data_IF_701736903510
#
_entry.id   IF_701736903510
#
_cell.length_a   1.000
_cell.length_b   1.000
_cell.length_c   1.000
_cell.angle_alpha   90.00
_cell.angle_beta   90.00
_cell.angle_gamma   90.00
#
_symmetry.space_group_name_H-M   'P 1'
#
loop_
_entity.id
_entity.type
_entity.pdbx_description
1 polymer ?
#
# COMPACT_ATOMS: atom_id res chain seq x y z
N UNK A 1 26.04 -0.75 -12.57
CA UNK A 1 24.57 0.38 -12.73
C UNK A 1 23.96 -0.34 -14.44
N UNK A 2 22.64 -0.01 -14.10
CA UNK A 2 21.28 -0.60 -15.04
C UNK A 2 21.55 0.18 -16.30
N UNK A 3 21.35 0.24 -17.20
CA UNK A 3 21.68 0.94 -18.77
C UNK A 3 19.93 0.78 -18.84
N UNK A 4 19.50 2.03 -19.69
CA UNK A 4 18.19 2.61 -19.83
C UNK A 4 17.78 1.58 -20.56
N UNK A 5 17.70 0.16 -21.38
CA UNK A 5 17.30 -0.53 -22.15
C UNK A 5 17.51 -2.06 -20.86
N UNK A 6 18.67 -2.05 -20.48
CA UNK A 6 17.98 -3.30 -19.39
C UNK A 6 16.52 -3.18 -18.61
N UNK A 7 16.99 -1.45 -17.87
CA UNK A 7 15.52 -1.07 -17.00
C UNK A 7 14.26 -1.07 -17.59
N UNK A 8 13.73 -0.75 -19.27
CA UNK A 8 13.06 -1.14 -19.73
C UNK A 8 12.76 -2.73 -20.20
N UNK A 9 13.49 -4.01 -20.36
CA UNK A 9 13.54 -4.92 -20.13
C UNK A 9 12.63 -5.74 -18.81
N UNK A 10 13.62 -4.89 -18.02
CA UNK A 10 13.20 -5.28 -16.51
C UNK A 10 12.15 -4.94 -16.30
N UNK A 11 11.25 -3.59 -16.60
CA UNK A 11 9.54 -3.61 -16.36
C UNK A 11 9.14 -4.15 -16.94
N UNK A 12 9.02 -4.59 -18.42
CA UNK A 12 8.52 -5.64 -19.19
C UNK A 12 8.41 -7.03 -18.45
N UNK A 13 9.29 -7.79 -18.11
CA UNK A 13 9.40 -8.96 -17.57
C UNK A 13 8.45 -8.98 -16.18
N UNK A 14 8.51 -7.61 -15.48
CA UNK A 14 7.60 -7.56 -14.15
C UNK A 14 6.12 -7.37 -14.50
N UNK A 15 6.04 -6.68 -15.24
CA UNK A 15 4.81 -6.49 -15.87
C UNK A 15 3.99 -7.88 -16.73
N UNK A 16 4.93 -8.63 -17.33
CA UNK A 16 4.27 -10.26 -17.80
C UNK A 16 4.70 -10.89 -16.37
N UNK A 17 4.93 -10.99 -15.98
CA UNK A 17 5.28 -11.91 -14.42
C UNK A 17 4.29 -11.63 -13.83
N UNK A 18 3.53 -10.43 -13.11
CA UNK A 18 2.13 -10.22 -12.78
C UNK A 18 1.12 -10.27 -13.61
N UNK A 19 0.75 -10.58 -14.81
CA UNK A 19 0.05 -10.47 -15.44
C UNK A 19 -0.58 -12.06 -16.04
N UNK A 20 0.84 -12.81 -15.91
CA UNK A 20 0.93 -14.29 -15.96
C UNK A 20 0.50 -15.24 -14.78
N UNK A 21 0.82 -14.87 -13.81
CA UNK A 21 0.85 -15.23 -12.55
C UNK A 21 -0.67 -14.89 -11.50
N UNK A 22 -1.60 -15.71 -11.77
CA UNK A 22 -2.93 -15.46 -10.89
C UNK A 22 -2.80 -16.02 -9.38
N UNK A 23 -1.60 -15.51 -9.07
CA UNK A 23 -0.98 -16.35 -7.60
C UNK A 23 -0.55 -15.43 -7.12
N UNK A 24 -0.13 -14.10 -7.83
CA UNK A 24 0.87 -13.09 -7.04
C UNK A 24 0.28 -12.52 -5.55
N UNK A 25 0.68 -12.51 -4.84
CA UNK A 25 -0.19 -11.98 -3.57
C UNK A 25 0.30 -10.19 -3.49
N UNK A 26 -0.50 -9.47 -2.30
CA UNK A 26 -0.57 -8.29 -2.08
C UNK A 26 1.29 -7.93 -1.69
N UNK A 27 1.79 -8.26 -1.25
CA UNK A 27 3.14 -8.49 -0.67
C UNK A 27 4.04 -8.29 -1.84
N UNK A 28 3.91 -9.32 -2.51
CA UNK A 28 4.64 -9.34 -3.91
C UNK A 28 4.92 -8.31 -5.13
N UNK A 29 3.48 -8.15 -4.96
CA UNK A 29 3.08 -6.75 -5.73
C UNK A 29 3.59 -5.22 -5.15
N UNK A 30 3.42 -5.20 -4.25
CA UNK A 30 3.60 -4.58 -3.57
C UNK A 30 5.04 -4.26 -3.53
N UNK A 31 5.85 -5.08 -3.29
CA UNK A 31 7.27 -5.04 -3.38
C UNK A 31 8.25 -4.66 -4.87
N UNK A 32 7.05 -5.53 -6.04
CA UNK A 32 7.61 -4.71 -7.32
C UNK A 32 7.15 -3.36 -6.98
N UNK A 33 5.48 -2.76 -7.11
CA UNK A 33 5.55 -1.37 -7.36
C UNK A 33 6.44 -0.80 -6.29
N UNK A 34 7.59 -1.28 -5.12
CA UNK A 34 8.59 0.39 -4.61
C UNK A 34 9.75 -0.09 -5.77
N UNK A 35 9.94 -1.34 -5.92
CA UNK A 35 11.16 -1.58 -6.77
C UNK A 35 11.59 -0.45 -8.24
N UNK A 36 9.96 -0.61 -8.96
CA UNK A 36 9.34 0.29 -9.70
C UNK A 36 9.75 1.70 -9.84
N UNK A 37 9.55 1.77 -8.61
CA UNK A 37 9.33 3.48 -8.18
C UNK A 37 10.52 3.94 -8.42
N UNK A 38 11.65 2.83 -6.98
CA UNK A 38 13.23 3.51 -6.97
C UNK A 38 13.88 3.39 -8.33
N UNK A 39 13.47 2.17 -9.33
CA UNK A 39 14.09 2.90 -10.41
C UNK A 39 13.75 3.94 -11.39
N UNK A 40 12.32 4.10 -11.68
CA UNK A 40 11.54 4.91 -11.91
C UNK A 40 12.31 6.19 -11.71
N UNK A 41 12.79 6.54 -10.44
CA UNK A 41 13.48 7.60 -10.14
C UNK A 41 15.00 7.72 -10.06
N UNK A 42 15.47 6.46 -10.46
CA UNK A 42 17.22 6.93 -11.00
C UNK A 42 17.18 7.03 -12.44
N UNK A 43 16.39 7.07 -12.77
CA UNK A 43 16.23 7.02 -14.39
C UNK A 43 15.62 8.32 -15.05
N UNK A 44 14.79 8.52 -14.34
CA UNK A 44 13.60 9.96 -14.71
C UNK A 44 14.77 10.98 -14.15
N UNK A 45 15.12 12.06 -15.16
CA UNK A 45 15.66 13.12 -15.24
C UNK A 45 14.77 14.22 -14.47
N UNK A 46 13.05 13.84 -14.24
CA UNK A 46 12.02 14.80 -14.49
C UNK A 46 12.25 15.37 -12.78
N UNK A 47 12.81 16.52 -12.78
CA UNK A 47 12.04 17.41 -11.69
C UNK A 47 10.83 17.87 -11.67
N UNK A 48 9.69 16.87 -12.54
CA UNK A 48 8.68 16.95 -12.26
C UNK A 48 8.12 17.67 -11.18
N UNK A 49 7.67 19.03 -11.38
CA UNK A 49 7.24 19.57 -10.17
C UNK A 49 5.73 19.42 -10.02
N UNK A 50 5.48 17.74 -9.70
CA UNK A 50 4.17 17.39 -9.52
C UNK A 50 3.37 17.96 -8.23
N UNK A 51 2.41 18.53 -8.65
CA UNK A 51 1.84 19.94 -7.61
C UNK A 51 0.92 18.38 -6.79
N UNK A 52 1.70 18.35 -5.46
CA UNK A 52 1.39 18.02 -4.18
C UNK A 52 -0.51 17.66 -3.85
N UNK A 53 -0.79 16.21 -3.60
CA UNK A 53 -2.15 16.40 -2.83
C UNK A 53 -2.13 16.95 -1.93
N UNK A 54 -3.01 18.26 -1.51
CA UNK A 54 -3.13 18.37 -0.20
C UNK A 54 -4.37 18.27 1.14
N UNK A 55 -5.58 17.96 0.41
CA UNK A 55 -6.60 17.30 1.10
C UNK A 55 -6.85 15.96 1.17
N UNK A 56 -7.31 15.13 2.01
CA UNK A 56 -7.06 13.74 2.42
C UNK A 56 -8.62 13.59 1.50
N UNK A 57 -9.38 14.75 1.88
CA UNK A 57 -10.67 14.19 0.92
C UNK A 57 -10.68 13.56 -0.71
N UNK A 58 -9.62 14.09 -1.31
CA UNK A 58 -9.03 13.54 -2.82
C UNK A 58 -9.01 12.44 -2.99
N UNK A 59 -8.46 12.16 -1.68
CA UNK A 59 -7.70 10.61 -2.10
C UNK A 59 -8.80 9.59 -1.21
N UNK A 60 -9.89 9.79 -0.79
CA UNK A 60 -11.00 8.59 -0.16
C UNK A 60 -11.14 7.75 -0.48
N UNK A 61 -11.19 7.35 -1.94
CA UNK A 61 -11.78 6.50 -2.93
C UNK A 61 -10.09 4.85 -2.60
N UNK A 62 -9.06 5.59 -3.12
CA UNK A 62 -7.44 5.23 -3.12
C UNK A 62 -7.32 4.52 -1.79
N UNK A 63 -7.28 5.69 -0.31
CA UNK A 63 -7.60 5.25 0.90
C UNK A 63 -8.54 4.12 1.54
N UNK A 64 -9.50 3.63 0.51
CA UNK A 64 -10.73 2.90 0.72
C UNK A 64 -10.20 1.52 -0.01
N UNK A 65 -9.59 1.43 -1.09
CA UNK A 65 -8.97 0.85 -1.59
C UNK A 65 -7.80 -0.02 -1.13
N UNK A 66 -6.84 0.70 -0.81
CA UNK A 66 -5.43 0.11 0.02
C UNK A 66 -5.91 -0.41 1.52
N UNK A 67 -7.20 0.44 2.15
CA UNK A 67 -6.90 -0.47 3.66
C UNK A 67 -7.56 -1.56 3.18
N UNK A 68 -8.56 -1.60 2.50
CA UNK A 68 -9.29 -2.76 2.01
C UNK A 68 -8.89 -4.13 1.48
N UNK A 69 -7.65 -3.68 0.34
CA UNK A 69 -6.87 -4.69 0.33
C UNK A 69 -5.92 -5.26 1.41
N UNK A 70 -5.39 -4.30 2.08
CA UNK A 70 -4.48 -4.65 3.19
C UNK A 70 -4.95 -5.72 4.14
N UNK A 71 -6.55 -5.07 4.74
CA UNK A 71 -7.47 -6.45 5.38
C UNK A 71 -7.72 -7.35 4.64
N UNK A 72 -7.35 -7.47 3.45
CA UNK A 72 -7.92 -8.76 3.04
C UNK A 72 -6.50 -9.82 2.98
N UNK A 73 -5.75 -9.03 3.00
CA UNK A 73 -4.04 -10.08 2.77
C UNK A 73 -4.00 -10.62 4.21
N UNK A 74 -4.14 -9.40 5.28
CA UNK A 74 -4.29 -9.54 6.75
C UNK A 74 -5.25 -10.87 7.05
N UNK A 75 -4.53 -11.71 8.39
CA UNK A 75 -5.15 -12.19 9.09
C UNK A 75 -6.78 -12.13 9.82
N UNK A 76 -7.22 -10.91 9.41
CA UNK A 76 -8.57 -10.57 9.86
C UNK A 76 -9.56 -11.92 9.34
N UNK A 77 -10.59 -12.51 10.21
CA UNK A 77 -11.47 -13.49 9.46
C UNK A 77 -12.42 -12.36 8.63
N UNK A 78 -12.27 -13.10 7.55
CA UNK A 78 -14.25 -12.59 6.76
C UNK A 78 -14.88 -11.56 7.43
N UNK A 79 -15.28 -12.23 8.65
CA UNK A 79 -16.57 -11.16 9.52
C UNK A 79 -16.08 -9.86 9.43
N UNK A 80 -14.87 -10.24 10.56
CA UNK A 80 -13.85 -9.24 11.23
C UNK A 80 -13.47 -7.99 10.26
N UNK A 81 -13.58 -8.08 8.70
CA UNK A 81 -12.12 -7.59 8.03
C UNK A 81 -13.39 -6.13 7.89
N UNK A 82 -14.67 -5.69 7.71
CA UNK A 82 -15.32 -4.67 7.62
C UNK A 82 -15.28 -3.73 8.89
N UNK A 83 -15.04 -4.31 10.10
CA UNK A 83 -15.09 -4.07 11.77
C UNK A 83 -12.92 -3.07 12.05
N UNK A 84 -12.23 -3.95 11.22
CA UNK A 84 -10.70 -3.45 10.75
C UNK A 84 -10.61 -2.28 10.40
N UNK A 85 -11.58 -2.40 8.87
CA UNK A 85 -11.52 -1.64 7.72
C UNK A 85 -11.90 -0.22 8.85
N UNK A 86 -12.82 -0.31 9.06
CA UNK A 86 -14.01 0.70 9.93
C UNK A 86 -12.81 1.44 11.12
N UNK A 87 -11.92 0.94 11.61
CA UNK A 87 -10.96 1.21 12.66
C UNK A 87 -9.39 2.31 11.26
N UNK A 88 -9.54 1.36 10.34
CA UNK A 88 -8.41 2.22 9.76
C UNK A 88 -9.16 3.25 9.24
N UNK A 89 -10.00 3.46 8.61
CA UNK A 89 -10.87 4.72 7.82
C UNK A 89 -11.48 5.62 9.20
N UNK A 90 -11.59 5.51 10.41
CA UNK A 90 -11.81 6.48 11.53
C UNK A 90 -10.40 7.50 11.92
N UNK A 91 -9.06 6.64 11.77
CA UNK A 91 -8.07 7.42 11.77
C UNK A 91 -7.77 8.30 11.04
N UNK A 92 -8.42 8.35 9.24
CA UNK A 92 -8.30 9.54 8.29
C UNK A 92 -9.04 10.75 8.30
N UNK A 93 -10.26 9.79 8.72
CA UNK A 93 -11.56 10.76 8.02
C UNK A 93 -12.42 10.79 9.95
N UNK A 94 -13.13 11.98 10.11
CA UNK A 94 -13.92 12.60 11.41
C UNK A 94 -15.33 11.83 11.39
N UNK A 95 -15.67 11.51 8.98
CA UNK A 95 -16.85 11.48 9.34
C UNK A 95 -16.62 10.31 8.13
N UNK A 96 -16.55 8.63 8.84
CA UNK A 96 -16.34 7.89 8.13
C UNK A 96 -17.87 7.20 7.47
N UNK A 97 -18.50 7.77 7.81
CA UNK A 97 -19.93 7.27 6.91
C UNK A 97 -19.65 7.11 5.45
N UNK A 98 -19.26 7.56 4.49
CA UNK A 98 -19.02 7.46 3.02
C UNK A 98 -18.14 6.46 3.12
N UNK A 99 -17.14 5.73 3.86
CA UNK A 99 -15.92 5.16 3.97
C UNK A 99 -17.22 3.47 3.03
N UNK A 100 -16.09 2.74 2.43
CA UNK A 100 -16.78 1.46 2.18
C UNK A 100 -15.89 0.51 1.60
N UNK A 101 -16.05 -0.96 2.58
CA UNK A 101 -15.15 -1.60 2.26
C UNK A 101 -15.87 -2.45 1.42
N UNK A 102 -14.49 -2.59 0.33
CA UNK A 102 -14.74 -3.59 -1.06
C UNK A 102 -14.19 -4.74 -0.65
N UNK A 103 -14.94 -5.60 -0.93
CA UNK A 103 -14.38 -7.10 -0.48
C UNK A 103 -13.83 -7.98 -1.25
N UNK A 104 -13.43 -7.02 -2.44
CA UNK A 104 -13.08 -7.57 -3.64
C UNK A 104 -11.73 -6.69 -4.62
N UNK A 105 -10.41 -6.40 -4.04
CA UNK A 105 -9.53 -5.89 -4.45
C UNK A 105 -9.00 -6.11 -5.55
N UNK A 106 -8.78 -5.75 -7.03
CA UNK A 106 -7.89 -6.69 -7.67
C UNK A 106 -6.40 -5.80 -7.85
N UNK A 107 -5.28 -6.12 -7.68
CA UNK A 107 -4.15 -5.60 -7.77
C UNK A 107 -3.91 -4.20 -8.67
N UNK A 108 -4.68 -4.59 -9.34
CA UNK A 108 -4.24 -3.67 -10.50
C UNK A 108 -5.47 -2.02 -9.86
N UNK A 109 -6.51 -2.31 -9.60
CA UNK A 109 -6.58 -1.47 -8.83
C UNK A 109 -5.89 -0.74 -7.41
N UNK A 110 -5.23 -1.32 -6.37
CA UNK A 110 -4.30 -1.36 -5.92
C UNK A 110 -2.81 -0.56 -6.46
N UNK A 111 -2.65 -0.77 -7.55
CA UNK A 111 -1.71 0.39 -8.30
C UNK A 111 -1.82 1.59 -8.52
N UNK A 112 -3.20 1.79 -9.12
CA UNK A 112 -3.74 2.75 -9.42
C UNK A 112 -3.75 3.60 -8.26
N UNK A 113 -4.17 3.23 -7.14
CA UNK A 113 -4.29 3.80 -5.80
C UNK A 113 -3.15 4.17 -5.29
N UNK A 114 -2.34 3.38 -5.60
CA UNK A 114 -0.86 3.72 -4.85
C UNK A 114 0.33 4.78 -5.66
N UNK A 115 0.04 4.92 -6.78
CA UNK A 115 0.50 5.87 -7.65
C UNK A 115 -0.18 7.28 -7.79
N UNK A 116 -1.58 7.03 -7.53
CA UNK A 116 -2.46 8.58 -6.88
C UNK A 116 -1.35 8.66 -5.23
N UNK A 117 -1.37 7.96 -4.60
CA UNK A 117 -1.29 8.23 -3.02
C UNK A 117 0.26 8.69 -3.41
N UNK A 118 1.21 8.19 -4.00
CA UNK A 118 2.91 8.61 -4.16
C UNK A 118 2.57 10.29 -4.30
N UNK A 119 1.74 10.88 -4.89
CA UNK A 119 1.75 12.15 -5.35
C UNK A 119 1.18 13.15 -4.11
N UNK A 120 0.60 12.39 -3.00
CA UNK A 120 -0.18 13.52 -1.59
C UNK A 120 1.39 13.75 -0.94
N UNK A 121 0.87 14.96 0.19
CA UNK A 121 1.48 15.79 0.64
C UNK A 121 2.23 14.84 1.93
N UNK A 122 3.76 14.82 2.75
CA UNK A 122 4.13 14.37 3.00
C UNK A 122 3.51 13.81 4.65
N UNK A 123 3.10 15.10 4.91
CA UNK A 123 1.74 15.12 5.95
C UNK A 123 0.25 13.47 5.65
N UNK A 124 -0.06 14.40 4.69
CA UNK A 124 -1.68 13.14 4.71
C UNK A 124 -0.76 12.08 3.97
N UNK A 125 0.26 11.58 3.61
CA UNK A 125 1.08 10.23 3.96
C UNK A 125 1.32 9.71 4.89
N UNK A 126 2.03 10.21 6.06
CA UNK A 126 2.13 9.76 7.62
C UNK A 126 0.95 9.36 8.14
N UNK A 127 -0.77 10.18 7.96
CA UNK A 127 -2.19 9.73 8.35
C UNK A 127 -2.35 8.28 7.87
N UNK A 128 -1.65 7.99 6.54
CA UNK A 128 -2.49 7.12 5.70
C UNK A 128 -1.86 5.74 6.01
N UNK A 129 -0.45 5.86 6.40
CA UNK A 129 0.50 4.73 6.74
C UNK A 129 -0.02 4.08 8.58
N UNK A 130 -0.69 5.97 9.47
CA UNK A 130 -0.76 5.23 10.37
C UNK A 130 -2.36 4.40 10.38
N UNK A 131 -2.94 4.84 9.52
CA UNK A 131 -4.55 4.13 8.94
C UNK A 131 -4.04 2.49 9.07
N UNK A 132 -3.03 2.30 8.03
CA UNK A 132 -2.55 1.29 7.65
C UNK A 132 -2.21 0.15 8.90
N UNK A 133 -1.23 0.73 9.79
CA UNK A 133 -1.09 0.35 11.05
C UNK A 133 -2.03 0.03 11.90
N UNK A 134 -3.37 0.80 12.09
CA UNK A 134 -4.22 0.68 13.01
C UNK A 134 -5.00 -0.97 12.18
N UNK A 135 -4.83 -1.14 11.31
CA UNK A 135 -5.74 -2.38 10.49
C UNK A 135 -4.86 -3.57 10.99
N UNK A 136 -3.47 -3.23 11.12
CA UNK A 136 -2.57 -4.59 11.02
C UNK A 136 -2.70 -4.49 12.75
N UNK A 137 -2.79 -3.78 13.35
CA UNK A 137 -2.45 -4.03 15.05
C UNK A 137 -3.64 -4.17 15.32
N UNK A 138 -5.19 -4.02 14.95
CA UNK A 138 -6.03 -4.17 15.29
C UNK A 138 -6.68 -5.80 16.54
N UNK A 139 -5.99 -6.51 16.35
CA UNK A 139 -6.22 -7.68 17.20
C UNK A 139 -4.96 -7.78 17.98
N UNK A 140 -4.45 -6.88 18.22
CA UNK A 140 -3.39 -6.60 18.83
C UNK A 140 -2.32 -7.69 18.92
N UNK A 141 -1.93 -8.12 17.31
CA UNK A 141 -0.80 -9.76 16.92
C UNK A 141 -0.13 -8.99 15.71
N UNK A 142 1.11 -9.28 15.18
CA UNK A 142 1.70 -8.25 14.13
C UNK A 142 2.29 -9.89 13.52
N UNK A 143 1.96 -10.71 12.54
CA UNK A 143 2.54 -11.67 12.03
C UNK A 143 4.10 -10.68 11.01
N UNK A 144 4.84 -11.82 10.80
CA UNK A 144 5.68 -11.02 9.82
C UNK A 144 5.64 -10.84 8.73
N UNK A 145 4.47 -11.86 8.11
CA UNK A 145 3.27 -11.68 6.61
C UNK A 145 2.99 -9.79 6.68
N UNK A 146 2.32 -9.59 7.60
CA UNK A 146 1.89 -8.32 7.87
C UNK A 146 2.55 -7.29 8.09
N UNK A 147 3.59 -7.46 8.82
CA UNK A 147 4.82 -6.04 9.09
C UNK A 147 5.26 -6.21 8.05
N UNK A 148 5.76 -7.00 7.18
CA UNK A 148 6.37 -6.94 5.79
C UNK A 148 5.52 -6.29 4.76
N UNK A 149 4.43 -6.57 4.81
CA UNK A 149 3.64 -5.83 3.56
C UNK A 149 3.18 -4.66 4.18
N UNK A 150 2.94 -4.14 5.82
CA UNK A 150 2.97 -2.69 6.04
C UNK A 150 4.38 -1.85 5.63
N UNK A 151 5.56 -2.65 5.42
CA UNK A 151 6.59 -2.23 5.44
C UNK A 151 6.47 -1.56 3.45
N UNK A 152 6.16 -2.51 2.92
CA UNK A 152 6.03 -2.34 1.83
C UNK A 152 5.43 -1.33 1.11
N UNK A 153 3.87 -1.06 1.81
CA UNK A 153 3.01 -0.08 1.63
C UNK A 153 3.93 1.42 2.30
N UNK A 154 4.71 1.44 3.63
CA UNK A 154 4.95 2.48 3.85
C UNK A 154 5.82 3.04 2.96
N UNK A 155 6.87 2.37 1.89
CA UNK A 155 8.13 2.29 1.41
C UNK A 155 7.30 2.64 -0.30
N UNK A 156 6.17 2.16 -0.58
CA UNK A 156 5.70 2.42 -1.73
C UNK A 156 5.28 4.13 -1.70
N UNK A 157 4.48 4.45 -0.59
CA UNK A 157 3.70 5.54 -0.18
C UNK A 157 5.71 6.80 -0.21
N UNK A 158 6.93 6.08 -0.15
CA UNK A 158 7.83 7.07 0.47
C UNK A 158 7.94 7.52 1.40
N UNK A 159 7.47 6.80 2.59
CA UNK A 159 7.13 6.94 3.83
C UNK A 159 7.93 5.60 4.69
N UNK A 160 9.21 5.22 4.26
CA UNK A 160 9.33 3.77 4.83
C UNK A 160 9.59 4.20 6.82
N UNK A 161 9.31 3.25 7.06
CA UNK A 161 9.04 2.63 8.60
C UNK A 161 10.18 1.84 9.07
N UNK A 162 10.65 1.81 10.08
CA UNK A 162 11.63 0.78 10.75
C UNK A 162 11.39 -0.36 11.04
N UNK A 163 11.97 -1.40 10.92
CA UNK A 163 11.31 -2.81 11.10
C UNK A 163 10.70 -3.13 12.20
N UNK A 164 9.34 -3.86 12.30
CA UNK A 164 8.58 -3.95 13.50
C UNK A 164 9.07 -5.34 13.56
N UNK A 165 9.16 -5.27 14.99
CA UNK A 165 9.03 -7.10 15.64
C UNK A 165 7.89 -7.39 15.91
N UNK A 166 7.62 -8.43 14.89
CA UNK A 166 6.90 -9.23 14.87
C UNK A 166 6.34 -9.96 16.52
N UNK A 167 5.61 -10.11 17.19
CA UNK A 167 5.18 -11.06 18.57
C UNK A 167 5.30 -12.57 17.87
N UNK A 168 6.03 -13.18 17.39
CA UNK A 168 5.88 -14.46 17.29
C UNK A 168 5.66 -15.21 18.46
N UNK A 169 4.82 -15.24 19.03
CA UNK A 169 4.80 -16.31 20.40
C UNK A 169 3.03 -16.93 21.03
N UNK A 170 3.49 -18.09 19.26
CA UNK A 170 2.31 -18.67 19.74
C UNK A 170 3.11 -19.93 20.52
N UNK A 171 3.15 -19.80 21.83
CA UNK A 171 3.10 -21.18 22.62
C UNK A 171 1.71 -22.15 22.33
#
# INVERSE_FOLDING_TARGET
QLSQNQYSAFREHINYMIEADNHINLFEYTLHHVVRRHLDSAFSDENANVKSIRSLATVRVECNVLLSALVQAGHATESDRPTVFQAGIEELFTNADSAQYVSEVSLAKVDEALDVLVAVAPKIKRCIVKACVVCVVYDQYITVSEAELLRAVADSLGCPIPPIIASDNRL
#
